data_IF_621793448629
#
_entry.id   IF_621793448629
#
_cell.length_a   1.000
_cell.length_b   1.000
_cell.length_c   1.000
_cell.angle_alpha   90.00
_cell.angle_beta   90.00
_cell.angle_gamma   90.00
#
_symmetry.space_group_name_H-M   'P 1'
#
loop_
_entity.id
_entity.type
_entity.pdbx_description
1 polymer ?
#
# COMPACT_ATOMS: atom_id res chain seq x y z
N UNK A 1 -2.82 -5.07 18.53
CA UNK A 1 -3.30 -3.26 19.03
C UNK A 1 -2.99 -3.13 17.35
N UNK A 2 -3.90 -2.15 16.67
CA UNK A 2 -3.66 -1.95 15.15
C UNK A 2 -3.67 -0.36 15.27
N UNK A 3 -2.99 -0.19 14.26
CA UNK A 3 -2.40 1.53 14.43
C UNK A 3 -2.18 1.66 12.61
N UNK A 4 -3.17 2.39 12.57
CA UNK A 4 -3.16 3.19 10.50
C UNK A 4 -2.99 4.44 10.78
N UNK A 5 -2.07 4.80 9.72
CA UNK A 5 -2.42 6.39 9.14
C UNK A 5 -0.82 6.73 9.88
N UNK A 6 -0.57 6.11 11.18
CA UNK A 6 0.72 6.54 11.92
C UNK A 6 2.25 7.35 11.03
N UNK A 7 2.57 8.22 11.54
CA UNK A 7 4.30 8.78 11.04
C UNK A 7 4.91 7.81 12.40
N UNK A 8 6.23 8.46 11.95
CA UNK A 8 6.89 7.42 13.04
C UNK A 8 7.25 7.52 13.81
N UNK A 9 7.29 9.16 14.56
CA UNK A 9 7.32 9.45 16.07
C UNK A 9 6.07 8.80 16.56
N UNK A 10 5.22 8.93 16.15
CA UNK A 10 3.78 8.52 16.36
C UNK A 10 3.75 6.40 17.29
N UNK A 11 4.07 5.85 15.75
CA UNK A 11 4.88 4.90 15.94
C UNK A 11 5.55 4.80 17.01
N UNK A 12 6.53 5.33 17.02
CA UNK A 12 7.47 5.29 18.34
C UNK A 12 6.87 5.52 19.74
N UNK A 13 5.88 6.20 20.11
CA UNK A 13 5.29 7.15 20.94
C UNK A 13 4.28 5.76 21.49
N UNK A 14 3.55 5.34 20.46
CA UNK A 14 2.46 3.81 20.74
C UNK A 14 3.89 2.65 21.20
N UNK A 15 4.79 2.58 20.49
CA UNK A 15 5.55 1.31 21.16
C UNK A 15 6.19 1.67 22.48
N UNK A 16 6.90 3.05 22.67
CA UNK A 16 7.24 3.26 24.15
C UNK A 16 5.76 3.13 25.13
N UNK A 17 5.28 3.88 24.96
CA UNK A 17 3.95 3.67 25.92
C UNK A 17 3.76 2.37 26.21
N UNK A 18 3.66 1.40 25.40
CA UNK A 18 3.80 0.05 25.47
C UNK A 18 3.97 -1.02 26.56
N UNK A 19 5.57 -0.38 25.90
CA UNK A 19 6.42 -0.81 27.05
C UNK A 19 6.18 -0.38 28.34
N UNK A 20 6.00 0.83 28.66
CA UNK A 20 6.17 1.06 29.92
C UNK A 20 4.36 0.27 30.58
N UNK A 21 3.68 0.04 30.16
CA UNK A 21 2.88 -0.47 30.49
C UNK A 21 2.67 -2.53 30.86
N UNK A 22 3.86 -2.73 30.40
CA UNK A 22 4.02 -4.41 30.36
C UNK A 22 5.70 -5.01 30.31
N UNK A 23 5.88 -6.16 30.78
CA UNK A 23 6.95 -6.84 30.93
C UNK A 23 7.79 -7.20 29.66
N UNK A 24 8.32 -6.50 28.90
CA UNK A 24 8.39 -7.21 27.45
C UNK A 24 10.31 -7.12 27.75
N UNK A 25 10.53 -8.40 27.33
CA UNK A 25 11.99 -8.36 27.28
C UNK A 25 13.36 -8.43 26.04
N UNK A 26 12.44 -8.83 24.84
CA UNK A 26 12.70 -8.65 23.40
C UNK A 26 11.59 -8.10 22.76
N UNK A 27 12.02 -7.49 21.43
CA UNK A 27 11.15 -6.88 20.57
C UNK A 27 11.47 -7.63 19.32
N UNK A 28 10.70 -7.95 18.73
CA UNK A 28 11.15 -8.34 16.83
C UNK A 28 10.08 -7.43 15.78
N UNK A 29 10.65 -6.35 15.21
CA UNK A 29 9.98 -6.09 14.22
C UNK A 29 9.79 -6.45 12.99
N UNK A 30 8.93 -6.65 12.38
CA UNK A 30 9.10 -7.73 11.22
C UNK A 30 8.77 -6.28 9.88
N UNK A 31 9.67 -5.91 9.26
CA UNK A 31 9.51 -4.98 8.41
C UNK A 31 9.29 -5.11 6.81
N UNK A 32 8.98 -4.13 5.99
CA UNK A 32 9.01 -4.58 4.91
C UNK A 32 10.01 -3.86 4.37
N UNK A 33 11.00 -4.00 3.28
CA UNK A 33 12.52 -3.68 3.34
C UNK A 33 12.35 -2.07 2.33
N UNK A 34 11.11 -1.61 2.06
CA UNK A 34 11.25 -0.56 0.93
C UNK A 34 10.91 0.69 1.84
N UNK A 35 10.13 -0.02 3.33
CA UNK A 35 9.61 0.89 3.97
C UNK A 35 10.33 0.51 5.80
N UNK A 36 11.72 0.63 5.28
CA UNK A 36 12.23 0.34 6.82
C UNK A 36 12.53 1.38 7.64
N UNK A 37 12.25 0.82 8.58
CA UNK A 37 11.89 2.22 10.07
C UNK A 37 12.92 1.89 11.28
N UNK A 38 13.96 2.99 11.21
CA UNK A 38 14.83 2.66 12.87
C UNK A 38 13.75 3.24 13.76
N UNK A 39 13.03 2.72 14.62
CA UNK A 39 12.84 2.85 15.90
C UNK A 39 13.41 3.85 17.09
N UNK A 40 13.42 4.89 17.45
CA UNK A 40 14.02 5.09 18.94
C UNK A 40 13.19 4.96 20.06
N UNK A 41 13.37 4.08 20.36
CA UNK A 41 12.68 3.72 21.72
C UNK A 41 13.33 3.65 22.89
N UNK A 42 14.26 3.64 22.79
CA UNK A 42 15.20 3.81 24.26
C UNK A 42 15.41 2.28 25.01
N UNK A 43 15.73 1.69 24.04
CA UNK A 43 16.17 0.15 23.81
C UNK A 43 16.97 -0.47 22.79
N UNK A 44 18.19 -0.95 22.73
CA UNK A 44 18.60 -1.66 21.88
C UNK A 44 18.22 -3.34 21.80
N UNK A 45 17.02 -3.64 22.37
CA UNK A 45 16.30 -5.08 22.34
C UNK A 45 15.54 -5.26 21.57
N UNK A 46 15.59 -4.73 19.94
CA UNK A 46 14.92 -5.10 19.19
C UNK A 46 15.68 -5.23 18.21
N UNK A 47 15.03 -6.77 17.21
CA UNK A 47 15.55 -7.30 16.33
C UNK A 47 15.04 -7.14 14.98
N UNK A 48 15.72 -6.42 13.96
CA UNK A 48 14.42 -5.79 12.63
C UNK A 48 15.03 -6.78 11.52
N UNK A 49 13.66 -7.72 11.58
CA UNK A 49 13.66 -8.84 10.41
C UNK A 49 12.82 -8.44 9.24
N UNK A 50 13.45 -8.32 7.94
CA UNK A 50 12.97 -8.04 6.69
C UNK A 50 11.97 -9.35 6.15
N UNK A 51 10.49 -8.60 6.24
CA UNK A 51 9.39 -9.31 5.84
C UNK A 51 9.63 -10.71 5.04
N UNK A 52 10.28 -10.39 4.13
CA UNK A 52 10.64 -11.18 3.40
C UNK A 52 11.22 -12.65 3.52
N UNK A 53 12.06 -12.88 4.98
CA UNK A 53 12.95 -13.31 5.65
C UNK A 53 11.74 -14.61 6.59
N UNK A 54 10.53 -14.07 7.20
CA UNK A 54 10.08 -14.98 7.96
C UNK A 54 9.71 -15.86 7.26
N UNK A 55 9.26 -16.07 6.14
CA UNK A 55 9.49 -17.46 6.12
C UNK A 55 10.65 -18.67 5.65
N UNK A 56 11.36 -18.09 5.60
CA UNK A 56 12.79 -18.41 5.10
C UNK A 56 12.81 -19.73 6.74
N UNK A 57 13.70 -20.75 6.32
CA UNK A 57 13.73 -21.86 7.26
C UNK A 57 14.95 -21.73 8.49
N UNK A 58 15.66 -20.91 7.70
CA UNK A 58 16.84 -20.41 9.18
C UNK A 58 15.97 -19.33 10.19
N UNK A 59 15.20 -18.50 9.56
CA UNK A 59 14.35 -17.74 10.59
C UNK A 59 13.19 -18.31 11.26
N UNK A 60 12.51 -19.21 10.50
CA UNK A 60 11.88 -20.07 10.76
C UNK A 60 11.58 -20.66 12.07
N UNK A 61 12.11 -21.62 12.26
CA UNK A 61 12.37 -22.66 13.28
C UNK A 61 13.39 -21.18 14.52
N UNK A 62 13.94 -20.59 13.71
CA UNK A 62 14.60 -19.73 15.00
C UNK A 62 13.56 -19.17 15.91
N UNK A 63 12.90 -18.29 15.22
CA UNK A 63 11.63 -17.31 15.88
C UNK A 63 10.73 -18.55 16.23
N UNK A 64 10.67 -19.33 16.02
CA UNK A 64 9.44 -19.91 16.98
C UNK A 64 10.41 -20.90 18.01
N UNK A 65 11.59 -20.74 18.20
CA UNK A 65 12.05 -21.09 19.08
C UNK A 65 12.91 -20.00 20.42
N UNK A 66 12.86 -18.44 19.91
CA UNK A 66 12.75 -17.58 20.50
C UNK A 66 11.81 -16.46 21.19
N UNK A 67 10.93 -16.75 20.10
CA UNK A 67 9.46 -15.48 20.81
C UNK A 67 8.97 -16.29 21.75
N UNK A 68 8.50 -15.69 23.04
CA UNK A 68 7.72 -16.25 24.17
C UNK A 68 6.63 -15.25 24.59
N UNK A 69 5.87 -15.66 25.35
CA UNK A 69 4.81 -14.54 26.75
C UNK A 69 5.42 -13.09 26.26
N UNK A 70 6.94 -13.13 26.95
CA UNK A 70 7.09 -11.87 27.19
C UNK A 70 7.95 -10.95 26.05
N UNK A 71 7.30 -11.55 25.03
CA UNK A 71 7.98 -11.00 23.36
C UNK A 71 7.04 -10.00 22.72
N UNK A 72 7.43 -8.86 22.34
CA UNK A 72 6.68 -7.73 21.42
C UNK A 72 6.97 -8.33 20.06
N UNK A 73 5.91 -8.29 19.02
CA UNK A 73 6.32 -8.64 18.05
C UNK A 73 5.83 -6.81 17.31
N UNK A 74 5.98 -6.55 16.52
CA UNK A 74 5.94 -5.54 15.45
C UNK A 74 5.81 -5.71 14.29
N UNK A 75 4.73 -5.37 13.42
CA UNK A 75 4.34 -5.58 12.27
C UNK A 75 4.02 -4.44 11.56
N UNK A 76 4.93 -3.56 10.80
CA UNK A 76 5.17 -2.76 10.23
C UNK A 76 4.85 -2.66 8.51
N UNK A 77 3.67 -2.61 7.73
CA UNK A 77 3.85 -2.60 6.53
C UNK A 77 3.54 -4.29 5.63
N UNK A 78 2.65 -4.93 6.88
CA UNK A 78 2.27 -6.39 6.43
C UNK A 78 1.39 -6.95 5.07
N UNK A 79 0.36 -5.72 4.76
CA UNK A 79 -0.28 -5.62 3.51
C UNK A 79 0.12 -5.70 2.50
N UNK A 80 1.09 -7.17 1.66
CA UNK A 80 1.66 -6.71 0.50
C UNK A 80 1.06 -7.61 -0.51
N UNK A 81 -0.21 -8.17 -0.26
CA UNK A 81 -0.85 -9.44 -1.06
C UNK A 81 -2.49 -9.18 -0.27
N UNK A 82 -3.40 -9.48 -1.06
CA UNK A 82 -4.63 -9.83 -0.48
C UNK A 82 -4.99 -11.06 -0.49
N UNK A 83 -3.92 -12.03 -0.86
CA UNK A 83 -4.03 -13.69 -0.97
C UNK A 83 -4.19 -14.00 1.18
N UNK A 84 -4.96 -14.06 1.90
CA UNK A 84 -5.03 -14.11 3.11
C UNK A 84 -4.03 -15.72 3.48
N UNK A 85 -4.25 -16.34 2.69
CA UNK A 85 -3.58 -18.13 2.57
C UNK A 85 -2.35 -17.70 2.17
N UNK A 86 -1.42 -16.82 2.05
CA UNK A 86 0.00 -16.84 1.73
C UNK A 86 0.37 -17.23 2.71
N UNK A 87 1.93 -18.46 2.47
CA UNK A 87 2.38 -18.60 2.92
C UNK A 87 3.26 -17.54 4.08
N UNK A 88 3.97 -16.40 4.06
CA UNK A 88 3.80 -15.87 4.50
C UNK A 88 3.18 -15.28 5.74
N UNK A 89 1.98 -15.22 5.76
CA UNK A 89 0.74 -14.95 6.47
C UNK A 89 0.71 -15.89 7.65
N UNK A 90 0.59 -17.49 6.89
CA UNK A 90 0.76 -18.39 7.92
C UNK A 90 2.13 -18.48 8.65
N UNK A 91 2.92 -17.86 7.89
CA UNK A 91 4.26 -18.32 8.91
C UNK A 91 3.73 -17.23 9.82
N UNK A 92 4.08 -15.81 9.67
CA UNK A 92 3.65 -14.82 10.65
C UNK A 92 2.82 -15.22 11.65
N UNK A 93 1.31 -16.05 11.19
CA UNK A 93 0.60 -16.03 12.42
C UNK A 93 1.57 -17.65 13.85
N UNK A 94 1.87 -18.40 13.38
CA UNK A 94 3.13 -18.94 14.10
C UNK A 94 3.39 -18.25 15.22
N UNK A 95 4.06 -17.41 14.50
CA UNK A 95 5.09 -16.37 15.72
C UNK A 95 3.56 -15.46 16.54
N UNK A 96 3.03 -15.13 16.37
CA UNK A 96 1.82 -13.92 16.95
C UNK A 96 1.22 -15.01 17.82
N UNK A 97 0.36 -16.35 17.47
CA UNK A 97 0.29 -17.27 18.48
C UNK A 97 1.17 -17.12 19.69
N UNK A 98 2.49 -16.80 19.87
CA UNK A 98 3.47 -17.67 20.56
C UNK A 98 3.50 -16.03 21.92
N UNK A 99 3.01 -15.27 21.59
CA UNK A 99 2.83 -13.80 22.49
C UNK A 99 1.68 -13.41 22.10
N UNK A 100 1.08 -12.74 23.63
CA UNK A 100 -0.16 -11.49 23.41
C UNK A 100 0.04 -10.52 22.95
N UNK A 101 1.09 -10.09 22.94
CA UNK A 101 2.36 -8.58 22.48
C UNK A 101 2.41 -8.41 21.17
N UNK A 102 1.74 -7.68 20.76
CA UNK A 102 1.60 -7.23 19.35
C UNK A 102 1.32 -6.01 19.09
N UNK A 103 1.73 -5.71 18.12
CA UNK A 103 1.69 -3.98 17.70
C UNK A 103 1.82 -3.81 16.04
N UNK A 104 0.60 -3.38 15.18
CA UNK A 104 0.22 -3.89 13.94
C UNK A 104 0.15 -2.32 13.09
N UNK A 105 1.08 -1.87 12.50
CA UNK A 105 1.16 -0.46 11.79
C UNK A 105 1.00 -0.61 10.34
N UNK A 106 0.13 -0.03 9.99
CA UNK A 106 0.04 0.33 8.46
C UNK A 106 -0.24 1.62 8.29
N UNK A 107 0.06 2.17 6.72
CA UNK A 107 -0.49 3.54 6.45
C UNK A 107 -1.65 3.52 5.99
N UNK A 108 -2.37 2.84 4.97
CA UNK A 108 -3.49 2.69 4.83
C UNK A 108 -4.31 1.50 4.89
N UNK A 109 -5.64 1.29 5.17
CA UNK A 109 -6.52 0.24 5.78
C UNK A 109 -6.91 -0.67 5.00
N UNK A 110 -6.32 -0.34 3.84
CA UNK A 110 -6.75 -1.35 2.76
C UNK A 110 -5.60 -1.69 1.75
N UNK A 111 -5.61 -2.43 0.89
CA UNK A 111 -4.67 -2.35 -0.60
C UNK A 111 -5.88 -1.72 -1.60
N UNK A 112 -6.58 -2.68 -1.96
CA UNK A 112 -7.62 -1.72 -2.79
C UNK A 112 -9.19 -2.77 -2.46
N UNK A 113 -9.65 -3.59 -1.60
CA UNK A 113 -10.72 -3.59 -1.19
C UNK A 113 -11.36 -3.91 0.55
N UNK A 114 -12.36 -3.85 0.86
CA UNK A 114 -12.64 -4.00 2.30
C UNK A 114 -11.95 -5.30 2.97
N UNK A 115 -11.90 -6.27 2.19
CA UNK A 115 -11.55 -7.58 2.58
C UNK A 115 -10.07 -7.75 3.11
N UNK A 116 -9.67 -7.04 2.27
CA UNK A 116 -7.66 -6.46 2.92
C UNK A 116 -7.84 -6.24 4.19
N UNK A 117 -8.68 -5.75 4.73
CA UNK A 117 -8.60 -5.36 6.73
C UNK A 117 -8.39 -6.74 6.93
N UNK A 118 -9.38 -7.51 6.57
CA UNK A 118 -9.47 -8.85 7.49
C UNK A 118 -7.90 -9.36 7.55
N UNK A 119 -6.81 -8.87 6.96
CA UNK A 119 -5.28 -9.62 6.70
C UNK A 119 -4.74 -8.73 8.67
N UNK A 120 -5.43 -7.62 8.75
CA UNK A 120 -4.83 -7.34 9.73
C UNK A 120 -5.73 -7.79 11.31
N UNK A 121 -6.74 -7.71 10.96
CA UNK A 121 -7.34 -8.58 11.86
C UNK A 121 -7.31 -10.11 12.10
N UNK A 122 -6.50 -10.94 11.12
CA UNK A 122 -5.92 -11.89 11.34
C UNK A 122 -4.92 -11.79 11.85
N UNK A 123 -3.72 -11.06 11.46
CA UNK A 123 -2.53 -10.69 12.16
C UNK A 123 -2.77 -10.43 14.06
N UNK A 124 -3.84 -9.56 14.23
CA UNK A 124 -4.50 -9.21 15.91
C UNK A 124 -4.86 -10.75 16.28
N UNK A 125 -5.38 -11.25 15.58
CA UNK A 125 -6.78 -12.83 15.71
C UNK A 125 -6.84 -13.73 14.91
N UNK A 126 -6.29 -14.76 14.57
CA UNK A 126 -6.30 -15.44 13.29
C UNK A 126 -7.61 -16.24 13.57
N UNK A 127 -7.67 -16.53 14.95
CA UNK A 127 -8.72 -17.91 15.39
C UNK A 127 -10.10 -16.83 15.48
N UNK A 128 -10.29 -15.67 15.99
CA UNK A 128 -11.42 -14.79 15.84
C UNK A 128 -12.04 -15.03 14.25
N UNK A 129 -11.32 -14.77 13.87
CA UNK A 129 -11.65 -14.35 12.20
C UNK A 129 -11.31 -14.90 11.10
N UNK A 130 -11.22 -16.46 11.52
CA UNK A 130 -10.89 -17.40 10.41
C UNK A 130 -12.53 -17.36 9.38
N UNK A 131 -12.31 -17.48 8.16
CA UNK A 131 -13.87 -17.86 7.41
C UNK A 131 -14.63 -16.91 7.30
N UNK A 132 -14.26 -15.94 7.87
CA UNK A 132 -15.04 -14.38 8.24
C UNK A 132 -14.50 -13.56 6.93
N UNK A 133 -15.75 -12.36 6.36
CA UNK A 133 -15.29 -11.81 5.32
C UNK A 133 -15.55 -10.42 6.26
N UNK A 134 -15.36 -9.10 5.75
CA UNK A 134 -15.20 -7.76 6.26
C UNK A 134 -16.45 -7.29 6.39
N UNK A 135 -16.61 -7.14 7.99
CA UNK A 135 -17.72 -6.57 8.67
C UNK A 135 -17.04 -4.95 9.36
N UNK A 136 -18.14 -4.19 9.61
CA UNK A 136 -17.61 -3.04 9.92
C UNK A 136 -17.81 -2.78 11.63
N UNK A 137 -18.65 -3.96 12.01
CA UNK A 137 -18.50 -3.90 13.10
C UNK A 137 -17.16 -4.58 13.85
N UNK A 138 -16.43 -5.29 13.44
CA UNK A 138 -15.03 -5.62 13.67
C UNK A 138 -13.79 -4.15 14.02
N UNK A 139 -14.33 -3.42 13.52
CA UNK A 139 -13.60 -2.17 13.65
C UNK A 139 -13.47 -1.80 15.30
N UNK A 140 -14.88 -2.30 15.91
CA UNK A 140 -14.76 -1.77 17.46
C UNK A 140 -14.93 -2.58 18.20
N UNK A 141 -13.94 -4.08 17.52
CA UNK A 141 -13.73 -5.27 18.14
C UNK A 141 -12.78 -5.17 18.61
N UNK A 142 -11.36 -4.80 17.78
CA UNK A 142 -10.15 -4.95 18.72
C UNK A 142 -9.68 -3.54 19.02
N UNK A 143 -8.04 -3.21 19.63
CA UNK A 143 -7.82 -2.28 19.90
C UNK A 143 -7.37 -1.56 18.50
N UNK A 144 -8.26 -0.41 17.61
CA UNK A 144 -7.92 -0.19 16.33
C UNK A 144 -7.54 1.40 16.86
N UNK A 145 -6.68 2.26 16.20
CA UNK A 145 -6.91 3.78 16.33
C UNK A 145 -6.12 3.85 14.52
N UNK A 146 -6.94 4.82 14.02
CA UNK A 146 -6.17 5.24 13.02
C UNK A 146 -6.51 6.98 12.86
N UNK A 147 -5.46 7.39 11.96
CA UNK A 147 -4.72 8.70 11.48
C UNK A 147 -5.86 8.55 10.17
N UNK A 148 -6.55 9.34 9.97
CA UNK A 148 -7.01 9.61 8.25
C UNK A 148 -6.08 10.22 7.47
N UNK A 149 -5.76 9.41 6.00
CA UNK A 149 -4.56 9.47 5.51
C UNK A 149 -5.30 9.45 4.04
N UNK A 150 -5.85 10.44 3.83
CA UNK A 150 -6.40 10.94 2.34
C UNK A 150 -5.51 11.88 1.21
N UNK A 151 -5.56 11.56 0.17
CA UNK A 151 -4.65 12.32 -0.60
C UNK A 151 -5.75 12.88 -1.78
N UNK A 152 -6.15 13.70 -2.17
CA UNK A 152 -7.11 13.98 -3.01
C UNK A 152 -6.11 14.19 -4.52
N UNK A 153 -7.10 14.03 -5.84
CA UNK A 153 -6.02 14.36 -7.21
C UNK A 153 -7.06 14.93 -7.58
N UNK A 154 -6.33 15.61 -8.23
CA UNK A 154 -6.23 16.73 -9.20
C UNK A 154 -6.23 16.22 -10.75
N UNK A 155 -7.46 16.10 -11.69
CA UNK A 155 -7.44 15.72 -12.83
C UNK A 155 -7.07 17.18 -13.90
N UNK A 156 -6.39 17.35 -14.49
CA UNK A 156 -5.25 18.02 -15.55
C UNK A 156 -5.68 16.98 -16.84
N UNK A 157 -7.04 17.84 -17.05
CA UNK A 157 -7.32 17.08 -18.85
C UNK A 157 -7.03 17.47 -20.46
N UNK A 158 -6.21 17.06 -20.94
CA UNK A 158 -5.82 17.42 -22.35
C UNK A 158 -6.28 16.98 -23.07
N UNK A 159 -6.38 17.74 -24.58
CA UNK A 159 -7.22 17.99 -25.71
C UNK A 159 -6.71 16.46 -26.15
N UNK A 160 -7.84 15.54 -26.27
CA UNK A 160 -7.71 14.82 -27.18
C UNK A 160 -8.25 14.89 -28.50
N UNK A 161 -7.34 14.31 -29.47
CA UNK A 161 -7.28 14.82 -31.44
C UNK A 161 -7.91 13.67 -31.89
N UNK A 162 -8.54 14.55 -32.64
CA UNK A 162 -8.94 12.95 -33.70
C UNK A 162 -8.22 11.75 -33.69
N UNK A 163 -7.02 12.02 -34.51
CA UNK A 163 -5.93 11.27 -34.46
C UNK A 163 -5.60 10.48 -33.23
N UNK A 164 -5.64 11.01 -31.79
CA UNK A 164 -5.64 10.08 -30.59
C UNK A 164 -6.59 8.52 -30.63
N UNK A 165 -7.95 9.93 -31.15
CA UNK A 165 -9.05 8.61 -30.80
C UNK A 165 -8.76 6.90 -32.05
N UNK A 166 -8.96 7.61 -32.82
CA UNK A 166 -8.51 6.83 -34.07
C UNK A 166 -7.31 5.89 -34.10
N UNK A 167 -6.18 5.97 -33.06
CA UNK A 167 -5.16 4.93 -32.99
C UNK A 167 -5.59 4.22 -31.55
N UNK A 168 -6.56 5.04 -30.88
CA UNK A 168 -6.83 4.15 -29.50
C UNK A 168 -8.06 3.41 -29.62
N UNK A 169 -8.70 3.73 -30.47
CA UNK A 169 -9.83 2.48 -31.16
C UNK A 169 -9.19 1.41 -32.03
N UNK A 170 -8.28 1.85 -32.97
CA UNK A 170 -7.25 0.68 -33.80
C UNK A 170 -6.47 -0.30 -32.46
N UNK A 171 -6.27 0.27 -31.73
CA UNK A 171 -5.54 -0.35 -30.26
C UNK A 171 -6.16 -1.32 -29.82
N UNK A 172 -7.11 -0.73 -29.38
CA UNK A 172 -7.93 -1.68 -28.36
C UNK A 172 -8.60 -2.77 -29.05
N UNK A 173 -9.16 -2.59 -30.29
CA UNK A 173 -9.61 -3.42 -31.32
C UNK A 173 -8.64 -4.41 -31.68
N UNK A 174 -7.82 -4.32 -31.59
CA UNK A 174 -6.13 -5.42 -32.06
C UNK A 174 -6.36 -6.03 -30.99
N UNK A 175 -5.87 -5.50 -29.21
CA UNK A 175 -5.96 -6.08 -28.17
C UNK A 175 -6.67 -7.00 -27.60
N UNK A 176 -8.45 -6.75 -27.97
CA UNK A 176 -9.43 -7.60 -28.24
C UNK A 176 -9.47 -8.55 -28.96
N UNK A 177 -8.70 -8.84 -30.25
CA UNK A 177 -8.31 -9.37 -30.79
C UNK A 177 -7.78 -10.61 -30.77
N UNK A 178 -6.51 -10.17 -30.31
CA UNK A 178 -5.49 -11.13 -29.62
C UNK A 178 -5.65 -11.48 -27.95
N UNK A 179 -6.66 -10.98 -27.52
CA UNK A 179 -6.95 -11.42 -25.97
C UNK A 179 -6.91 -13.15 -25.74
N UNK A 180 -7.60 -13.96 -26.36
CA UNK A 180 -7.45 -14.84 -26.52
C UNK A 180 -7.91 -15.61 -24.95
N UNK A 181 -7.39 -16.20 -24.16
CA UNK A 181 -7.12 -16.80 -23.18
C UNK A 181 -6.23 -16.10 -21.96
N UNK A 182 -6.13 -14.96 -22.14
CA UNK A 182 -5.16 -14.35 -21.58
C UNK A 182 -6.30 -13.55 -20.90
N UNK A 183 -4.98 -12.23 -19.55
CA UNK A 183 -5.94 -11.79 -18.62
C UNK A 183 -6.50 -10.57 -19.17
N UNK A 184 -7.53 -10.25 -18.84
CA UNK A 184 -8.47 -9.41 -19.85
C UNK A 184 -8.28 -7.89 -19.11
N UNK A 185 -6.99 -8.02 -18.28
CA UNK A 185 -6.73 -6.76 -17.77
C UNK A 185 -5.36 -6.21 -18.26
N UNK A 186 -5.27 -7.05 -19.61
CA UNK A 186 -4.05 -6.62 -20.17
C UNK A 186 -4.51 -5.21 -21.23
N UNK A 187 -5.66 -5.28 -21.73
CA UNK A 187 -6.44 -4.35 -22.47
C UNK A 187 -6.35 -3.26 -22.01
N UNK A 188 -6.64 -2.84 -20.77
CA UNK A 188 -6.67 -1.67 -19.69
C UNK A 188 -5.50 -1.17 -19.27
N UNK A 189 -4.65 -2.25 -18.79
CA UNK A 189 -3.30 -1.82 -18.55
C UNK A 189 -2.39 -1.39 -20.27
N UNK A 190 -2.56 -1.91 -21.01
CA UNK A 190 -1.84 -1.49 -22.49
C UNK A 190 -2.55 -0.25 -22.82
N UNK A 191 -4.16 -0.19 -23.00
CA UNK A 191 -4.58 0.92 -23.73
C UNK A 191 -4.08 2.56 -23.05
N UNK A 192 -3.91 1.96 -21.46
CA UNK A 192 -3.33 3.39 -20.38
C UNK A 192 -1.67 3.40 -20.46
N UNK A 193 -0.98 2.64 -21.27
CA UNK A 193 0.53 3.23 -21.71
C UNK A 193 -0.04 3.76 -22.83
N UNK A 194 -0.55 3.27 -23.63
CA UNK A 194 -0.77 4.14 -24.85
C UNK A 194 -1.18 5.94 -24.70
N UNK A 195 -2.14 5.93 -23.70
CA UNK A 195 -2.90 6.97 -23.69
C UNK A 195 -1.82 8.20 -22.36
N UNK A 196 -0.58 7.50 -21.93
CA UNK A 196 0.24 7.95 -21.66
C UNK A 196 1.47 8.42 -22.23
N UNK A 197 1.24 8.25 -24.05
CA UNK A 197 2.00 8.37 -25.02
C UNK A 197 1.58 9.69 -25.53
N UNK A 198 0.63 9.84 -25.39
CA UNK A 198 -0.30 10.80 -26.06
C UNK A 198 -0.04 12.29 -25.09
N UNK A 199 0.21 12.05 -23.62
CA UNK A 199 0.50 12.66 -22.31
C UNK A 199 2.07 13.42 -22.51
N UNK A 200 2.52 12.56 -23.61
CA UNK A 200 4.12 12.96 -23.42
C UNK A 200 4.59 14.64 -23.91
N UNK A 201 3.77 14.82 -24.55
CA UNK A 201 4.22 16.54 -24.87
C UNK A 201 3.70 17.89 -23.60
N UNK A 202 2.97 17.05 -22.67
CA UNK A 202 2.40 18.40 -21.55
C UNK A 202 3.08 17.63 -20.35
N UNK A 203 3.98 16.96 -20.52
CA UNK A 203 4.81 16.81 -19.51
C UNK A 203 5.96 17.48 -19.28
N UNK A 204 5.20 19.27 -18.31
CA UNK A 204 6.11 19.85 -18.61
C UNK A 204 7.60 19.49 -17.24
N UNK A 205 8.02 20.90 -17.19
CA UNK A 205 8.86 20.89 -16.23
C UNK A 205 8.65 19.98 -14.89
N UNK A 206 7.63 19.52 -14.32
CA UNK A 206 6.99 19.35 -13.01
C UNK A 206 7.68 18.47 -12.70
N UNK A 207 8.31 17.50 -11.91
CA UNK A 207 8.68 16.22 -11.29
C UNK A 207 7.23 15.38 -11.61
N UNK A 208 7.13 14.11 -12.77
CA UNK A 208 6.44 13.74 -13.05
C UNK A 208 6.78 11.90 -12.45
N UNK A 209 5.86 11.15 -12.57
CA UNK A 209 5.65 9.62 -12.22
C UNK A 209 4.99 9.19 -13.21
N UNK A 210 5.48 7.78 -13.74
CA UNK A 210 5.04 7.19 -14.74
C UNK A 210 5.26 5.93 -14.86
N UNK A 211 4.22 4.69 -15.13
CA UNK A 211 4.51 3.09 -15.05
C UNK A 211 5.90 3.09 -15.55
N UNK A 212 6.62 3.28 -16.24
CA UNK A 212 7.82 3.00 -16.83
C UNK A 212 8.99 4.08 -16.97
N UNK A 213 10.18 3.80 -17.35
CA UNK A 213 10.89 4.93 -17.68
C UNK A 213 10.77 5.32 -19.54
N UNK A 214 9.75 4.91 -20.45
CA UNK A 214 9.72 5.18 -21.49
C UNK A 214 9.50 6.55 -22.39
N UNK A 215 9.43 7.62 -21.41
CA UNK A 215 9.27 8.95 -21.93
C UNK A 215 10.72 9.40 -22.14
N UNK A 216 11.89 8.86 -21.30
CA UNK A 216 13.09 8.93 -21.21
C UNK A 216 13.69 10.36 -21.15
N UNK A 217 12.89 11.33 -20.42
CA UNK A 217 12.65 12.39 -19.51
C UNK A 217 13.84 12.53 -18.47
N UNK A 218 14.42 13.59 -17.84
CA UNK A 218 15.31 13.93 -16.81
C UNK A 218 14.25 13.78 -15.51
N UNK A 219 13.14 14.18 -15.79
CA UNK A 219 12.26 14.79 -14.34
C UNK A 219 10.78 14.14 -14.59
N UNK A 220 10.77 12.56 -15.22
CA UNK A 220 10.32 11.53 -15.01
C UNK A 220 10.48 10.31 -14.33
N UNK A 221 10.02 9.68 -13.37
CA UNK A 221 10.88 8.57 -12.48
C UNK A 221 9.21 7.85 -12.69
N UNK A 222 9.86 6.54 -12.77
CA UNK A 222 8.88 5.32 -12.43
C UNK A 222 8.53 4.72 -11.20
N UNK A 223 7.42 4.05 -10.79
CA UNK A 223 7.21 4.06 -9.51
C UNK A 223 8.41 3.09 -8.62
N UNK A 224 9.34 2.37 -9.61
CA UNK A 224 10.17 1.92 -8.81
C UNK A 224 11.47 2.55 -8.01
N UNK A 225 11.56 3.65 -8.97
CA UNK A 225 12.43 4.71 -8.28
C UNK A 225 11.91 5.86 -7.45
N UNK A 226 10.25 5.88 -7.11
CA UNK A 226 10.08 7.06 -6.46
C UNK A 226 11.03 7.42 -5.15
N UNK A 227 12.20 6.79 -4.27
CA UNK A 227 12.71 7.44 -3.59
C UNK A 227 13.43 8.36 -3.88
N UNK A 228 13.29 8.67 -5.15
CA UNK A 228 14.42 10.26 -6.23
C UNK A 228 13.34 10.43 -5.76
N UNK A 229 12.44 11.33 -5.98
CA UNK A 229 11.23 12.28 -6.09
C UNK A 229 10.34 12.40 -4.60
N UNK A 230 10.70 11.59 -3.12
CA UNK A 230 9.87 11.42 -2.10
C UNK A 230 9.93 12.80 -1.15
N UNK A 231 10.63 13.76 -1.59
CA UNK A 231 10.88 14.98 -0.45
C UNK A 231 9.81 16.29 -1.58
N UNK A 232 9.46 15.94 -3.26
CA UNK A 232 8.73 16.49 -3.63
C UNK A 232 7.21 16.86 -2.97
N UNK A 233 7.13 18.27 -2.99
CA UNK A 233 5.69 18.53 -2.67
C UNK A 233 4.82 18.47 -4.14
N UNK A 234 4.61 18.27 -4.81
CA UNK A 234 4.52 18.45 -5.85
C UNK A 234 4.35 17.34 -7.25
N UNK A 235 3.64 16.67 -7.26
CA UNK A 235 3.99 15.57 -8.69
C UNK A 235 3.16 15.66 -9.28
N UNK A 236 3.18 15.62 -10.77
CA UNK A 236 2.10 14.71 -11.79
C UNK A 236 2.37 13.51 -12.02
N UNK A 237 1.19 12.48 -11.75
CA UNK A 237 1.13 11.69 -12.23
C UNK A 237 0.76 11.43 -13.63
N UNK A 238 1.23 10.64 -14.83
CA UNK A 238 1.14 10.44 -16.06
C UNK A 238 0.13 9.25 -16.24
N UNK A 239 0.49 8.58 -15.90
CA UNK A 239 -0.23 7.31 -15.71
C UNK A 239 0.18 6.15 -14.29
N UNK A 240 -1.23 6.06 -14.13
CA UNK A 240 -1.29 4.37 -12.73
C UNK A 240 -0.49 3.22 -12.89
N UNK A 241 0.03 3.37 -11.90
CA UNK A 241 0.76 1.80 -11.89
C UNK A 241 -0.46 1.12 -11.87
N UNK A 242 -0.59 -0.21 -12.60
CA UNK A 242 -1.79 -1.53 -12.80
C UNK A 242 -1.85 -1.99 -11.45
N UNK A 243 -0.50 -2.05 -10.42
CA UNK A 243 -1.54 -2.60 -9.42
C UNK A 243 -1.67 -1.60 -8.27
N UNK A 244 -2.77 -1.55 -7.96
CA UNK A 244 -3.19 -0.92 -6.35
C UNK A 244 -2.33 -0.37 -5.24
N UNK A 245 -1.61 -1.65 -4.60
CA UNK A 245 -0.69 -1.74 -4.16
C UNK A 245 0.60 -0.96 -4.52
N UNK A 246 0.95 -0.92 -5.61
CA UNK A 246 2.53 -0.12 -5.97
C UNK A 246 2.04 1.16 -5.90
N UNK A 247 0.95 1.93 -6.40
CA UNK A 247 0.20 2.94 -6.38
C UNK A 247 0.15 3.43 -4.73
N UNK A 248 -0.37 2.88 -3.75
CA UNK A 248 0.01 3.12 -2.68
C UNK A 248 1.04 2.95 -1.29
N UNK A 249 2.23 2.64 -2.61
CA UNK A 249 3.32 2.63 -2.27
C UNK A 249 4.00 3.67 -2.06
N UNK A 250 3.68 4.26 -3.49
CA UNK A 250 4.16 5.72 -3.98
C UNK A 250 3.80 6.62 -2.87
N UNK A 251 2.49 6.48 -2.62
CA UNK A 251 1.74 7.87 -2.11
C UNK A 251 1.96 7.57 -0.64
N UNK A 252 2.79 6.36 0.26
CA UNK A 252 2.96 5.99 1.41
C UNK A 252 4.65 7.00 1.17
N UNK A 253 5.66 6.84 0.29
CA UNK A 253 6.92 7.33 0.10
C UNK A 253 6.82 8.64 0.09
N UNK A 254 6.04 9.58 -0.39
CA UNK A 254 5.84 10.35 -0.82
C UNK A 254 5.72 11.89 0.45
N UNK A 255 6.60 12.17 1.40
CA UNK A 255 6.65 12.52 2.40
C UNK A 255 6.03 14.39 2.77
N UNK A 256 5.77 14.66 1.72
CA UNK A 256 5.15 16.26 2.00
C UNK A 256 3.77 15.95 0.80
N UNK A 257 3.21 15.13 0.33
CA UNK A 257 2.03 15.01 -0.86
C UNK A 257 0.79 14.95 0.10
N UNK A 258 0.19 16.44 -0.27
CA UNK A 258 -1.00 16.93 0.12
C UNK A 258 -2.15 16.16 -1.25
N UNK A 259 -1.68 16.80 -2.60
CA UNK A 259 -2.49 16.72 -3.29
C UNK A 259 -2.02 15.74 -4.59
N UNK A 260 -2.47 15.00 -5.65
CA UNK A 260 -1.01 14.98 -6.92
C UNK A 260 -2.04 15.66 -7.92
N UNK A 261 -1.49 15.40 -9.09
CA UNK A 261 -1.88 15.93 -10.26
C UNK A 261 -2.17 14.47 -11.29
N UNK A 262 -3.28 14.52 -11.88
CA UNK A 262 -3.24 13.13 -12.97
C UNK A 262 -3.22 14.02 -14.07
N UNK A 263 -2.67 13.87 -15.09
CA UNK A 263 -2.55 13.87 -16.30
C UNK A 263 -3.72 12.79 -17.06
N UNK A 264 -4.70 13.41 -17.64
CA UNK A 264 -5.60 12.67 -18.42
C UNK A 264 -6.27 13.15 -19.97
N UNK A 265 -6.78 12.15 -20.81
CA UNK A 265 -6.92 12.40 -21.63
C UNK A 265 -8.87 12.26 -21.45
N UNK A 266 -9.56 12.70 -22.91
CA UNK A 266 -11.21 12.47 -22.55
C UNK A 266 -11.63 10.78 -23.04
N UNK A 267 -10.54 9.89 -23.53
CA UNK A 267 -10.18 8.49 -23.41
C UNK A 267 -11.03 7.57 -22.20
N UNK A 268 -11.60 6.76 -22.96
CA UNK A 268 -12.56 5.83 -21.99
C UNK A 268 -11.20 5.41 -20.78
N UNK A 269 -10.05 4.46 -20.85
CA UNK A 269 -9.01 4.17 -20.29
C UNK A 269 -9.11 4.95 -18.97
N UNK A 270 -8.45 6.54 -19.68
CA UNK A 270 -8.16 7.33 -18.22
C UNK A 270 -9.29 7.48 -17.25
N UNK A 271 -10.92 7.78 -17.39
CA UNK A 271 -11.89 7.63 -16.83
C UNK A 271 -11.64 6.96 -16.07
N UNK A 272 -11.64 5.52 -16.41
CA UNK A 272 -11.76 4.29 -15.35
C UNK A 272 -10.81 3.77 -14.38
N UNK A 273 -9.34 4.98 -14.87
CA UNK A 273 -8.65 4.63 -13.50
C UNK A 273 -8.88 6.35 -12.50
N UNK A 274 -9.09 7.43 -13.14
CA UNK A 274 -10.09 8.31 -12.02
C UNK A 274 -11.20 7.91 -11.05
N UNK A 275 -11.75 6.80 -11.57
CA UNK A 275 -13.36 6.39 -10.99
C UNK A 275 -12.50 5.52 -9.96
N UNK A 276 -11.60 4.19 -10.64
CA UNK A 276 -10.70 3.47 -9.45
C UNK A 276 -10.08 4.02 -8.55
N UNK A 277 -9.91 5.20 -8.87
CA UNK A 277 -8.93 5.61 -7.43
C UNK A 277 -9.88 6.40 -6.74
N UNK A 278 -10.58 7.06 -7.15
CA UNK A 278 -12.08 7.83 -6.12
C UNK A 278 -12.77 6.77 -5.68
N UNK A 279 -13.66 5.60 -5.82
CA UNK A 279 -13.83 4.49 -5.36
C UNK A 279 -13.02 3.83 -4.15
N UNK A 280 -11.34 3.59 -4.60
CA UNK A 280 -10.69 3.29 -3.30
C UNK A 280 -10.54 4.50 -2.23
N UNK A 281 -10.34 5.34 -2.87
CA UNK A 281 -10.34 6.72 -1.38
C UNK A 281 -11.58 6.29 -0.67
N UNK A 282 -12.84 6.46 -1.36
CA UNK A 282 -14.10 6.72 -0.54
C UNK A 282 -14.19 5.16 0.54
N UNK A 283 -13.85 3.91 -0.47
CA UNK A 283 -13.89 2.70 0.44
C UNK A 283 -12.69 3.05 1.98
N UNK A 284 -11.65 3.86 1.47
CA UNK A 284 -10.98 3.83 2.68
C UNK A 284 -11.26 5.10 3.99
N UNK A 285 -11.93 6.08 3.12
CA UNK A 285 -13.33 6.70 3.94
C UNK A 285 -13.94 6.10 4.81
N UNK A 286 -14.50 5.43 3.89
CA UNK A 286 -16.10 4.74 4.81
C UNK A 286 -15.03 4.00 5.71
N UNK A 287 -14.29 2.89 5.44
CA UNK A 287 -13.45 2.86 7.54
C UNK A 287 -12.82 3.82 7.97
N UNK A 288 -12.59 5.16 8.15
CA UNK A 288 -11.98 5.93 8.58
C UNK A 288 -13.49 6.46 9.07
N UNK A 289 -14.25 6.64 9.10
CA UNK A 289 -15.47 6.96 9.43
C UNK A 289 -16.21 6.29 10.09
N UNK A 290 -16.29 4.77 10.13
CA UNK A 290 -17.06 3.88 10.96
C UNK A 290 -15.92 3.40 12.13
N UNK A 291 -14.54 3.75 11.76
CA UNK A 291 -13.98 3.30 13.46
C UNK A 291 -13.81 4.57 13.93
N UNK A 292 -13.39 4.96 15.45
CA UNK A 292 -12.84 5.84 16.48
C UNK A 292 -12.11 6.55 15.75
N UNK A 293 -11.94 7.52 14.56
CA UNK A 293 -10.68 8.44 14.45
C UNK A 293 -9.99 8.83 15.52
N UNK A 294 -9.21 8.95 15.56
CA UNK A 294 -8.03 9.46 16.52
C UNK A 294 -7.79 10.66 16.30
#
# INVERSE_FOLDING_TARGET
>A
MIRIGFNKKQKEQEIIKYLNSNCINKIYCFFFKKFYVNYDIGTENIEYIEYSNIEKYKYFYRLLSEINENSLIIIDECMRTSNRSKLIYNCAHHYLNQTPHRIIFEYFPIIENYEDFMILLNFENKGKYKGKGFDYNFLKSEDIKMIKRTIPMKVHTIRTTRFMRERYEREKNLLFKLLGNQDPDILPRNLHLLTGDFKKEHIKEKISVARNNRFRLKNVVSYNNINLISEEPEVLVVDFHYRRLNFNDFLKTMKNIKEFEFLSTSLPVDKFYIKSYIEWKDKCEAIYDKANVF
#
